data_IF_718918925006
#
_entry.id   IF_718918925006
#
_cell.length_a   1.000
_cell.length_b   1.000
_cell.length_c   1.000
_cell.angle_alpha   90.00
_cell.angle_beta   90.00
_cell.angle_gamma   90.00
#
_symmetry.space_group_name_H-M   'P 1'
#
loop_
_entity.id
_entity.type
_entity.pdbx_description
1 polymer ?
#
# COMPACT_ATOMS: atom_id res chain seq x y z
N UNK A 1 -18.93 -5.32 11.05
CA UNK A 1 -17.90 -6.10 11.59
C UNK A 1 -16.42 -5.50 11.80
N UNK A 2 -16.51 -4.56 12.91
CA UNK A 2 -15.10 -3.98 13.07
C UNK A 2 -14.22 -4.50 13.25
N UNK A 3 -13.14 -4.99 13.15
CA UNK A 3 -11.83 -5.50 12.76
C UNK A 3 -10.85 -4.66 13.65
N UNK A 4 -10.87 -4.54 15.47
CA UNK A 4 -9.68 -4.11 16.02
C UNK A 4 -8.68 -4.30 15.83
N UNK A 5 -7.92 -3.33 14.93
CA UNK A 5 -6.66 -3.85 15.13
C UNK A 5 -5.34 -3.58 15.82
N UNK A 6 -5.16 -5.37 15.89
CA UNK A 6 -4.04 -5.28 17.40
C UNK A 6 -2.84 -4.51 17.35
N UNK A 7 -2.76 -3.43 17.94
CA UNK A 7 -1.26 -2.86 18.38
C UNK A 7 -0.34 -3.17 17.98
N UNK A 8 0.05 -4.32 18.78
CA UNK A 8 1.27 -4.93 18.41
C UNK A 8 1.73 -5.05 17.01
N UNK A 9 3.03 -4.92 17.15
CA UNK A 9 3.82 -4.59 15.95
C UNK A 9 4.01 -6.02 15.02
N UNK A 10 3.48 -6.19 13.92
CA UNK A 10 3.39 -7.35 13.15
C UNK A 10 5.01 -7.36 13.01
N UNK A 11 5.65 -8.70 12.99
CA UNK A 11 7.10 -9.14 12.91
C UNK A 11 7.47 -9.63 12.26
N UNK A 12 7.89 -9.83 10.91
CA UNK A 12 8.74 -10.38 10.44
C UNK A 12 10.13 -11.33 10.80
N UNK A 13 10.24 -12.79 11.20
CA UNK A 13 11.36 -13.28 11.55
C UNK A 13 12.05 -13.75 10.01
N UNK A 14 13.02 -12.89 9.22
CA UNK A 14 13.99 -13.94 8.77
C UNK A 14 15.08 -14.46 8.40
N UNK A 15 15.06 -15.39 7.81
CA UNK A 15 16.62 -16.57 8.33
C UNK A 15 17.33 -16.32 6.72
N UNK A 16 18.45 -15.43 7.08
CA UNK A 16 19.68 -15.53 6.26
C UNK A 16 20.54 -16.89 5.79
N UNK A 17 20.91 -17.26 4.85
CA UNK A 17 21.95 -18.24 4.65
C UNK A 17 23.25 -17.36 4.25
N UNK A 18 24.08 -18.42 4.50
CA UNK A 18 25.44 -17.32 4.69
C UNK A 18 26.19 -17.04 3.25
N UNK A 19 25.39 -17.46 1.99
CA UNK A 19 26.12 -17.16 0.74
C UNK A 19 24.52 -16.74 -0.01
N UNK A 20 24.79 -16.13 -1.30
CA UNK A 20 23.77 -16.22 -2.16
C UNK A 20 24.06 -17.23 -2.50
N UNK A 21 22.60 -17.75 -3.33
CA UNK A 21 22.34 -18.74 -4.33
C UNK A 21 21.06 -17.66 -5.13
N UNK A 22 20.63 -18.32 -6.27
CA UNK A 22 19.62 -18.33 -7.33
C UNK A 22 18.54 -17.32 -6.80
N UNK A 23 17.57 -17.65 -5.86
CA UNK A 23 16.55 -17.19 -5.30
C UNK A 23 16.68 -17.13 -3.91
N UNK A 24 17.87 -16.34 -3.12
CA UNK A 24 18.02 -16.07 -2.19
C UNK A 24 19.15 -15.13 -1.91
N UNK A 25 19.39 -14.51 -0.64
CA UNK A 25 20.47 -12.93 -0.53
C UNK A 25 20.38 -13.57 0.75
N UNK A 26 22.23 -13.46 0.84
CA UNK A 26 22.63 -13.46 2.24
C UNK A 26 22.65 -12.27 3.11
N UNK A 27 22.94 -11.96 4.07
CA UNK A 27 22.44 -10.55 4.98
C UNK A 27 23.67 -9.35 4.77
N UNK A 28 24.85 -10.05 4.02
CA UNK A 28 26.30 -9.28 3.84
C UNK A 28 25.66 -8.51 2.11
N UNK A 29 24.84 -9.59 1.60
CA UNK A 29 24.21 -8.41 0.47
C UNK A 29 23.40 -7.76 0.56
N UNK A 30 22.28 -7.87 1.59
CA UNK A 30 21.37 -7.18 2.06
C UNK A 30 22.05 -5.84 2.61
N UNK A 31 22.69 -6.01 3.54
CA UNK A 31 23.71 -5.04 4.13
C UNK A 31 24.02 -4.13 3.14
N UNK A 32 24.89 -4.66 1.94
CA UNK A 32 25.42 -3.61 1.20
C UNK A 32 24.77 -3.09 -0.05
N UNK A 33 23.05 -3.85 -0.20
CA UNK A 33 22.19 -3.08 -0.19
C UNK A 33 21.55 -1.80 0.04
N UNK A 34 21.51 -2.11 1.48
CA UNK A 34 20.92 -0.50 2.62
C UNK A 34 22.15 0.10 2.03
N UNK A 35 23.63 0.15 2.42
CA UNK A 35 24.44 1.34 2.07
C UNK A 35 24.46 1.81 1.16
N UNK A 36 24.12 1.13 -0.62
CA UNK A 36 24.15 1.72 -1.47
C UNK A 36 22.75 2.65 -1.74
N UNK A 37 21.97 2.10 -1.05
CA UNK A 37 20.45 2.80 -1.06
C UNK A 37 20.45 3.98 -0.54
N UNK A 38 21.40 4.16 0.93
CA UNK A 38 21.67 5.18 1.97
C UNK A 38 20.26 4.57 3.00
N UNK A 39 19.72 3.46 2.79
CA UNK A 39 19.04 2.91 4.40
C UNK A 39 19.87 2.91 5.32
N UNK A 40 19.39 3.57 6.69
CA UNK A 40 19.69 3.20 7.54
C UNK A 40 19.54 2.09 8.17
N UNK A 41 18.36 1.50 8.07
CA UNK A 41 18.27 -0.12 8.30
C UNK A 41 18.22 -1.38 7.02
N UNK A 42 18.43 -2.61 7.22
CA UNK A 42 18.32 -3.27 6.38
C UNK A 42 16.59 -3.49 5.64
N UNK A 43 15.62 -3.59 7.22
CA UNK A 43 14.25 -3.70 6.74
C UNK A 43 13.52 -2.75 5.79
N UNK A 44 14.23 -1.85 5.48
CA UNK A 44 13.72 -0.79 4.83
C UNK A 44 14.52 -1.41 3.41
N UNK A 45 15.57 -1.59 2.93
CA UNK A 45 15.43 -2.65 1.83
C UNK A 45 14.34 -3.88 1.42
N UNK A 46 13.85 -4.20 2.47
CA UNK A 46 12.71 -5.76 2.61
C UNK A 46 11.64 -4.86 1.80
N UNK A 47 10.93 -3.91 2.68
CA UNK A 47 10.19 -3.43 2.65
C UNK A 47 10.03 -2.32 1.03
N UNK A 48 10.73 -1.93 0.92
CA UNK A 48 11.47 -1.42 -0.41
C UNK A 48 11.01 -2.71 -2.02
N UNK A 49 11.79 -3.68 -1.48
CA UNK A 49 11.51 -4.91 -2.58
C UNK A 49 10.33 -5.76 -2.88
N UNK A 50 9.85 -5.74 -1.72
CA UNK A 50 8.24 -5.88 -1.33
C UNK A 50 7.50 -5.56 -2.28
N UNK A 51 7.78 -3.96 -1.96
CA UNK A 51 7.25 -2.61 -2.95
C UNK A 51 7.18 -2.63 -3.99
N UNK A 52 8.05 -3.40 -4.98
CA UNK A 52 8.25 -3.39 -6.02
C UNK A 52 7.75 -4.66 -6.68
N UNK A 53 7.78 -5.80 -5.76
CA UNK A 53 7.22 -6.92 -6.09
C UNK A 53 5.76 -6.99 -6.32
N UNK A 54 5.13 -6.33 -5.21
CA UNK A 54 3.72 -6.01 -5.16
C UNK A 54 3.71 -5.48 -6.57
N UNK A 55 4.28 -4.24 -6.85
CA UNK A 55 3.80 -3.72 -8.12
C UNK A 55 3.76 -4.01 -9.68
N UNK A 56 4.65 -5.07 -9.22
CA UNK A 56 5.15 -6.68 -10.66
C UNK A 56 3.97 -7.66 -10.73
N UNK A 57 3.93 -8.25 -9.63
CA UNK A 57 2.98 -8.91 -9.55
C UNK A 57 1.68 -9.16 -9.17
N UNK A 58 1.09 -8.29 -7.70
CA UNK A 58 -0.31 -7.80 -7.71
C UNK A 58 -1.42 -6.78 -8.32
N UNK A 59 -2.34 -7.17 -8.97
CA UNK A 59 -3.15 -6.70 -9.71
C UNK A 59 -2.99 -5.46 -9.14
N UNK A 60 -2.16 -4.33 -10.14
CA UNK A 60 -3.06 -2.91 -9.69
C UNK A 60 -4.36 -2.91 -10.24
N UNK A 61 -4.73 -1.82 -9.25
CA UNK A 61 -6.48 -1.17 -9.75
C UNK A 61 -6.21 -0.59 -11.24
N UNK A 62 -7.17 -0.68 -12.34
CA UNK A 62 -6.82 -0.29 -13.56
C UNK A 62 -7.37 1.33 -13.37
N UNK A 63 -5.57 1.77 -14.31
CA UNK A 63 -5.62 3.11 -14.36
C UNK A 63 -6.74 3.89 -14.02
N UNK A 64 -7.19 4.96 -13.25
CA UNK A 64 -8.45 5.46 -13.23
C UNK A 64 -8.73 6.55 -14.59
N UNK A 65 -10.11 6.62 -14.99
CA UNK A 65 -10.69 7.05 -16.03
C UNK A 65 -10.11 8.40 -15.90
N UNK A 66 -9.64 9.11 -15.05
CA UNK A 66 -9.55 10.45 -14.99
C UNK A 66 -10.86 11.66 -14.21
N UNK A 67 -10.84 12.30 -14.02
CA UNK A 67 -12.38 12.90 -13.58
C UNK A 67 -13.50 12.94 -14.62
N UNK A 68 -14.22 12.86 -13.55
CA UNK A 68 -15.61 12.51 -14.48
C UNK A 68 -16.15 13.74 -15.27
N UNK A 69 -16.47 13.26 -16.55
CA UNK A 69 -16.81 13.95 -17.71
C UNK A 69 -18.05 15.02 -17.83
N UNK A 70 -18.47 15.89 -18.22
CA UNK A 70 -19.21 16.98 -17.78
C UNK A 70 -20.75 16.00 -17.54
N UNK A 71 -20.76 15.14 -18.70
CA UNK A 71 -22.01 14.27 -18.42
C UNK A 71 -22.08 13.06 -17.36
N UNK A 72 -20.78 13.16 -16.74
CA UNK A 72 -21.10 12.21 -15.37
C UNK A 72 -21.39 13.62 -14.35
N UNK A 73 -20.84 14.41 -13.88
CA UNK A 73 -20.73 15.32 -13.48
C UNK A 73 -22.65 15.88 -13.48
N UNK A 74 -22.89 16.35 -14.50
CA UNK A 74 -24.35 16.36 -14.51
C UNK A 74 -25.16 15.25 -13.85
N UNK A 75 -24.79 13.66 -14.09
CA UNK A 75 -25.54 12.86 -13.74
C UNK A 75 -25.33 12.51 -11.77
N UNK A 76 -24.46 13.19 -11.36
CA UNK A 76 -23.89 12.82 -10.32
C UNK A 76 -24.66 14.06 -9.64
N UNK A 77 -24.78 15.61 -10.41
CA UNK A 77 -25.42 16.54 -9.54
C UNK A 77 -27.50 16.60 -9.87
N UNK A 78 -27.47 15.31 -10.52
CA UNK A 78 -29.03 15.05 -10.57
C UNK A 78 -29.52 14.55 -9.61
N UNK A 79 -28.36 13.22 -9.12
CA UNK A 79 -28.60 12.13 -8.02
C UNK A 79 -28.73 12.49 -6.76
N UNK A 80 -27.54 13.60 -6.59
CA UNK A 80 -27.34 14.43 -5.64
C UNK A 80 -28.38 14.98 -5.07
N UNK A 81 -29.77 15.36 -5.70
CA UNK A 81 -30.30 16.44 -5.45
C UNK A 81 -30.46 18.00 -5.15
N UNK A 82 -31.20 18.95 -4.10
CA UNK A 82 -31.48 19.84 -3.94
C UNK A 82 -30.57 20.19 -3.06
N UNK A 83 -29.32 21.17 -2.76
CA UNK A 83 -28.62 21.38 -1.49
C UNK A 83 -29.34 21.53 -0.20
N UNK A 84 -28.73 20.76 0.94
CA UNK A 84 -29.33 21.24 1.87
C UNK A 84 -30.57 19.96 2.83
N UNK A 85 -30.62 18.64 2.08
CA UNK A 85 -31.32 17.70 2.30
C UNK A 85 -31.05 16.81 3.07
N UNK A 86 -29.45 16.90 3.75
CA UNK A 86 -28.68 15.99 4.12
C UNK A 86 -28.93 16.50 6.23
N UNK A 87 -29.22 15.71 6.65
CA UNK A 87 -29.25 15.81 8.24
C UNK A 87 -28.16 15.82 8.54
N UNK A 88 -27.56 16.19 9.51
CA UNK A 88 -26.25 15.97 10.36
C UNK A 88 -26.62 14.90 11.44
N UNK A 89 -26.02 13.32 11.26
CA UNK A 89 -26.00 12.06 12.37
C UNK A 89 -24.90 12.46 13.03
N UNK A 90 -25.07 12.52 14.33
CA UNK A 90 -23.56 12.20 15.19
C UNK A 90 -23.04 10.80 15.33
N UNK A 91 -23.38 9.69 14.74
CA UNK A 91 -23.07 8.88 14.01
C UNK A 91 -23.47 8.40 13.15
N UNK A 92 -22.83 7.26 12.10
CA UNK A 92 -23.05 6.36 10.36
C UNK A 92 -23.28 5.44 10.81
N UNK A 93 -23.65 4.77 12.07
CA UNK A 93 -23.51 3.35 12.30
C UNK A 93 -24.51 3.52 13.61
#
# INVERSE_FOLDING_TARGET
MTIAASSRPDALLMRFQPNDTATKISRATLAKLAKQLGYQRESEVLHYAALKLANEVLPTYEPDDGLPTDKQMAAIRKAAGPVGRGKVVSSLF
#
